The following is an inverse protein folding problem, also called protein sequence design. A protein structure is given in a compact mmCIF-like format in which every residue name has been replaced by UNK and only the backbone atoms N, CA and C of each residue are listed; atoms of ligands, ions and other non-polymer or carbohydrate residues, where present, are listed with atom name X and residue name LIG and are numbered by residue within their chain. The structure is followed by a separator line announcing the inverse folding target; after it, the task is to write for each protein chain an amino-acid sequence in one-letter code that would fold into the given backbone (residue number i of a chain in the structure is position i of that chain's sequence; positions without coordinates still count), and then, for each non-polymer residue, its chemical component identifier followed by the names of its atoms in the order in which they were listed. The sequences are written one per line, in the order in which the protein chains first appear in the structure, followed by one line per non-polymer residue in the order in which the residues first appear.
data_IF_944285428081
#
_entry.id   IF_944285428081
#
_cell.length_a   1.000
_cell.length_b   1.000
_cell.length_c   1.000
_cell.angle_alpha   90.00
_cell.angle_beta   90.00
_cell.angle_gamma   90.00
#
_symmetry.space_group_name_H-M   'P 1'
#
loop_
_entity.id
_entity.type
_entity.pdbx_description
1 polymer ?
#
# COMPACT_ATOMS: atom_id res chain seq x y z
N UNK A 1 -18.02 3.48 3.22
CA UNK A 1 -17.77 3.26 1.63
C UNK A 1 -16.73 1.95 2.09
N UNK A 2 -16.96 1.02 1.48
CA UNK A 2 -15.90 -0.53 1.67
C UNK A 2 -15.46 -0.43 0.89
N UNK A 3 -13.93 -0.29 0.56
CA UNK A 3 -13.26 -0.41 -0.85
C UNK A 3 -12.74 -2.29 -0.80
N UNK A 4 -12.90 -2.58 -2.44
CA UNK A 4 -12.49 -3.80 -2.30
C UNK A 4 -11.21 -3.69 -3.03
N UNK A 5 -10.06 -4.58 -3.39
CA UNK A 5 -8.87 -4.92 -3.90
C UNK A 5 -9.20 -5.55 -5.49
N UNK A 6 -8.37 -4.82 -6.55
CA UNK A 6 -8.57 -5.48 -8.06
C UNK A 6 -7.33 -5.74 -8.01
N UNK A 7 -6.99 -6.65 -9.38
CA UNK A 7 -5.82 -6.32 -10.25
C UNK A 7 -4.81 -5.47 -10.22
N UNK A 8 -5.24 -4.02 -10.24
CA UNK A 8 -4.94 -2.95 -9.86
C UNK A 8 -4.90 -2.34 -8.90
N UNK A 9 -5.24 -2.68 -7.98
CA UNK A 9 -5.32 -1.52 -6.98
C UNK A 9 -5.26 -2.66 -5.38
N UNK A 10 -4.38 -2.52 -4.63
CA UNK A 10 -3.99 -3.13 -3.49
C UNK A 10 -4.19 -2.16 -2.22
N UNK A 11 -4.92 -2.64 -1.09
CA UNK A 11 -4.52 -2.35 0.14
C UNK A 11 -3.71 -3.03 1.69
N UNK A 12 -3.21 -1.80 1.88
CA UNK A 12 -2.04 -2.56 3.07
C UNK A 12 -2.39 -1.77 4.17
N UNK A 13 -2.87 -1.99 5.60
CA UNK A 13 -2.82 -1.74 6.80
C UNK A 13 -2.12 -0.42 7.26
N UNK A 14 -0.85 -0.71 7.03
CA UNK A 14 0.47 0.35 7.32
C UNK A 14 1.82 0.07 6.35
N UNK A 15 2.15 1.41 6.52
CA UNK A 15 3.85 1.20 5.73
C UNK A 15 5.14 0.43 6.51
N UNK A 16 4.37 -0.38 7.61
CA UNK A 16 5.34 -1.17 7.84
C UNK A 16 5.39 -2.73 7.03
N UNK A 17 4.10 -2.63 6.29
CA UNK A 17 4.14 -3.54 4.77
C UNK A 17 4.67 -2.89 3.24
N UNK A 18 5.50 -2.31 3.68
CA UNK A 18 6.14 -1.34 2.39
C UNK A 18 6.54 -2.28 1.76
N UNK A 19 7.44 -3.48 2.06
CA UNK A 19 8.02 -4.73 1.20
C UNK A 19 7.03 -5.52 0.09
N UNK A 20 6.06 -5.83 1.10
CA UNK A 20 5.13 -6.41 0.35
C UNK A 20 4.16 -5.24 -1.20
N UNK A 21 3.69 -4.00 -0.56
CA UNK A 21 3.18 -3.29 -0.96
C UNK A 21 3.78 -3.10 -2.37
N UNK A 22 5.48 -3.27 -2.54
CA UNK A 22 6.04 -2.82 -3.67
C UNK A 22 6.46 -3.80 -4.76
N UNK A 23 6.01 -5.07 -3.67
CA UNK A 23 5.74 -6.84 -4.51
C UNK A 23 4.39 -6.82 -5.56
N UNK A 24 3.68 -6.23 -4.41
CA UNK A 24 2.15 -6.17 -5.00
C UNK A 24 2.19 -5.17 -6.11
N UNK A 25 2.73 -3.85 -6.30
CA UNK A 25 2.65 -2.92 -7.52
C UNK A 25 3.55 -3.60 -8.77
N UNK A 26 4.50 -4.30 -8.06
CA UNK A 26 5.05 -4.80 -9.54
C UNK A 26 4.95 -5.82 -10.21
N UNK A 27 3.70 -6.97 -9.71
CA UNK A 27 3.29 -7.65 -10.13
C UNK A 27 2.04 -6.93 -10.91
N UNK A 28 1.29 -5.94 -10.71
CA UNK A 28 0.29 -5.26 -10.81
C UNK A 28 0.66 -4.62 -12.82
N UNK A 29 2.00 -3.96 -12.09
CA UNK A 29 2.39 -3.03 -13.52
C UNK A 29 2.86 -4.42 -14.34
N UNK A 30 3.28 -5.40 -14.22
CA UNK A 30 3.73 -6.51 -14.61
C UNK A 30 2.52 -6.98 -16.31
N UNK A 31 1.39 -7.20 -15.08
CA UNK A 31 0.16 -7.83 -15.92
C UNK A 31 -0.66 -6.87 -16.54
N UNK A 32 -0.73 -5.10 -15.96
CA UNK A 32 -1.43 -3.92 -16.65
C UNK A 32 -1.11 -3.37 -17.08
N UNK A 33 0.52 -2.66 -17.04
CA UNK A 33 0.97 -1.40 -16.61
C UNK A 33 0.37 -0.43 -15.34
N UNK A 34 -0.11 -0.63 -14.56
CA UNK A 34 -0.54 0.18 -14.08
C UNK A 34 -0.93 -0.55 -12.23
N UNK A 35 -0.97 0.27 -11.51
CA UNK A 35 -1.46 -0.16 -10.26
C UNK A 35 -1.35 1.06 -9.27
N UNK A 36 -2.04 1.26 -8.28
CA UNK A 36 -1.94 1.76 -6.94
C UNK A 36 -1.80 1.20 -5.41
N UNK A 37 -0.96 1.29 -4.82
CA UNK A 37 -0.90 0.80 -3.36
C UNK A 37 -1.64 1.80 -2.51
N UNK A 38 -2.71 1.57 -1.84
CA UNK A 38 -3.56 2.87 -0.48
C UNK A 38 -2.95 1.85 0.56
N UNK A 39 -2.08 3.03 1.62
CA UNK A 39 -2.07 2.32 2.88
C UNK A 39 -3.31 3.15 3.90
N UNK A 40 -3.14 2.29 4.96
CA UNK A 40 -4.68 2.55 6.31
C UNK A 40 -6.13 2.26 5.38
N UNK A 41 -5.66 0.94 5.18
CA UNK A 41 -7.07 0.26 4.59
C UNK A 41 -6.93 -1.22 5.14
N UNK A 42 -8.02 -1.83 6.04
CA UNK A 42 -7.99 -3.10 5.99
C UNK A 42 -7.96 -3.93 4.70
N UNK A 43 -8.07 -5.39 5.17
CA UNK A 43 -8.15 -6.66 4.05
C UNK A 43 -10.09 -6.15 3.90
N UNK A 44 -10.28 -5.66 4.82
CA UNK A 44 -11.87 -5.93 4.84
C UNK A 44 -12.82 -4.72 4.33
N UNK A 45 -11.66 -3.90 3.90
CA UNK A 45 -12.44 -1.97 2.71
C UNK A 45 -12.65 -1.40 3.99
N UNK A 46 -11.81 -1.34 5.21
CA UNK A 46 -12.30 -0.23 6.27
C UNK A 46 -10.67 0.48 6.44
N UNK A 47 -11.48 1.76 6.55
CA UNK A 47 -10.20 3.00 6.68
C UNK A 47 -9.83 2.94 8.09
N UNK A 48 -8.58 2.77 8.35
CA UNK A 48 -8.38 2.62 9.62
C UNK A 48 -7.42 3.84 9.62
N UNK A 49 -7.32 4.81 8.30
CA UNK A 49 -5.62 5.72 8.93
C UNK A 49 -4.21 5.19 9.01
N UNK A 50 -3.78 6.30 9.02
CA UNK A 50 -2.04 5.89 9.21
C UNK A 50 -1.48 6.74 10.13
N UNK A 51 -0.78 5.89 10.94
CA UNK A 51 -0.04 6.87 12.16
C UNK A 51 1.31 7.35 11.24
N UNK A 52 1.48 8.72 11.24
CA UNK A 52 2.59 9.05 10.19
C UNK A 52 3.57 9.52 11.21
N UNK A 53 4.95 8.71 11.76
CA UNK A 53 5.99 9.30 12.36
C UNK A 53 7.03 9.67 11.75
N UNK A 54 8.04 9.90 12.93
CA UNK A 54 9.28 10.46 12.12
C UNK A 54 10.14 9.35 11.90
N UNK A 55 10.04 8.06 11.93
CA UNK A 55 10.16 6.75 11.60
C UNK A 55 9.42 6.24 10.21
N UNK A 56 8.26 6.56 10.31
CA UNK A 56 7.72 6.47 9.14
C UNK A 56 8.24 7.17 7.82
N UNK A 57 7.75 8.31 8.03
CA UNK A 57 9.40 8.97 6.65
C UNK A 57 10.52 9.31 6.59
N UNK A 58 10.83 8.72 7.29
CA UNK A 58 12.74 8.13 7.47
C UNK A 58 12.20 6.90 6.43
N UNK A 59 11.41 6.01 6.71
CA UNK A 59 11.20 4.33 6.41
C UNK A 59 10.85 4.52 5.11
N UNK A 60 10.37 5.09 4.41
CA UNK A 60 9.92 5.42 2.97
C UNK A 60 10.98 6.29 2.41
N UNK A 61 11.29 7.34 2.93
CA UNK A 61 12.21 8.25 2.28
C UNK A 61 13.66 8.17 2.56
N UNK A 62 13.98 6.86 2.87
CA UNK A 62 15.55 5.96 2.58
C UNK A 62 15.74 5.71 0.84
N UNK A 63 16.15 7.10 0.79
CA UNK A 63 16.84 7.32 -0.63
C UNK A 63 18.03 6.52 -0.21
N UNK A 64 18.30 5.13 -0.94
CA UNK A 64 20.07 4.50 -0.98
C UNK A 64 20.31 4.82 -2.01
#
# INVERSE_FOLDING_TARGET
MKFTENETTEFKKSTSELKEAVISLGAMLNKHCKGTVYFGIDDNGRILGQQIGKSTIKDISKDR
#
